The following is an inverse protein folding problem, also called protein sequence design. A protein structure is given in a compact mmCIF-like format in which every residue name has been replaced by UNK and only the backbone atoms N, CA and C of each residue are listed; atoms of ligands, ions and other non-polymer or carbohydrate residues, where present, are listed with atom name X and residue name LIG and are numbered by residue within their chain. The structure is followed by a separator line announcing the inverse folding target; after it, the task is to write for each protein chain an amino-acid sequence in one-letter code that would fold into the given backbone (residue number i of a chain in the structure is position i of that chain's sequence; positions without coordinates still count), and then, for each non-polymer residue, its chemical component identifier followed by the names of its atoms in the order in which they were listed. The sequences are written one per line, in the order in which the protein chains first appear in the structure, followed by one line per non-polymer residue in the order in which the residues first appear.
data_IF_990400678779
#
_entry.id   IF_990400678779
#
_cell.length_a   1.000
_cell.length_b   1.000
_cell.length_c   1.000
_cell.angle_alpha   90.00
_cell.angle_beta   90.00
_cell.angle_gamma   90.00
#
_symmetry.space_group_name_H-M   'P 1'
#
loop_
_entity.id
_entity.type
_entity.pdbx_description
1 polymer ?
#
# COMPACT_ATOMS: atom_id res chain seq x y z
N UNK A 1 8.05 -6.54 10.33
CA UNK A 1 7.41 -5.53 9.56
C UNK A 1 6.37 -4.16 10.74
N UNK A 2 7.33 -3.23 10.94
CA UNK A 2 6.35 -2.40 11.90
C UNK A 2 5.30 -1.72 10.88
N UNK A 3 3.86 -1.51 11.20
CA UNK A 3 3.42 -0.94 10.46
C UNK A 3 3.47 0.70 10.38
N UNK A 4 3.58 1.16 9.33
CA UNK A 4 3.73 3.04 8.94
C UNK A 4 3.71 3.98 10.40
N UNK A 5 3.10 3.26 11.18
CA UNK A 5 2.50 4.36 11.93
C UNK A 5 3.29 3.50 13.24
N UNK A 6 3.82 2.68 13.71
CA UNK A 6 4.45 2.33 14.45
C UNK A 6 6.17 2.84 14.42
N UNK A 7 6.66 3.70 13.14
CA UNK A 7 7.71 4.02 13.02
C UNK A 7 7.86 5.57 14.30
N UNK A 8 8.89 5.17 15.06
CA UNK A 8 9.05 6.55 15.42
C UNK A 8 9.64 7.63 15.16
N UNK A 9 9.20 8.72 15.01
CA UNK A 9 9.13 9.53 14.23
C UNK A 9 8.34 10.25 12.88
N UNK A 10 7.49 8.73 12.77
CA UNK A 10 6.43 9.58 11.46
C UNK A 10 5.34 10.54 11.59
N UNK A 11 5.09 10.82 12.87
CA UNK A 11 4.31 12.22 13.09
C UNK A 11 5.04 13.22 13.11
N UNK A 12 6.49 13.29 13.37
CA UNK A 12 7.59 14.78 12.87
C UNK A 12 7.65 14.70 11.85
N UNK A 13 7.70 13.74 10.82
CA UNK A 13 8.03 13.91 9.34
C UNK A 13 7.26 14.16 8.58
N UNK A 14 5.75 13.71 9.28
CA UNK A 14 4.28 14.44 8.91
C UNK A 14 3.86 16.02 8.93
N UNK A 15 4.41 16.12 10.20
CA UNK A 15 4.14 17.70 10.59
C UNK A 15 4.77 18.75 9.62
N UNK A 16 6.64 18.34 9.75
CA UNK A 16 7.51 18.99 9.10
C UNK A 16 6.91 19.13 7.54
N UNK A 17 6.38 18.33 7.01
CA UNK A 17 6.30 18.43 5.56
C UNK A 17 4.78 19.04 5.35
N UNK A 18 3.40 19.00 6.25
CA UNK A 18 2.51 19.83 6.39
C UNK A 18 2.89 21.22 6.66
N UNK A 19 3.88 21.62 7.46
CA UNK A 19 4.50 23.03 7.53
C UNK A 19 4.99 23.40 5.84
N UNK A 20 5.76 22.90 5.45
CA UNK A 20 6.03 23.22 4.54
C UNK A 20 5.12 23.35 3.02
N UNK A 21 4.00 22.85 2.69
CA UNK A 21 3.38 22.53 1.80
C UNK A 21 3.81 21.55 0.71
N UNK A 22 4.37 20.20 1.56
CA UNK A 22 5.09 19.46 1.15
C UNK A 22 4.25 18.50 0.89
N UNK A 23 3.47 17.42 -0.59
CA UNK A 23 2.91 16.81 -0.66
C UNK A 23 3.49 15.55 0.30
N UNK A 24 2.40 15.32 1.33
CA UNK A 24 2.67 13.69 1.64
C UNK A 24 2.61 12.72 0.95
N UNK A 25 3.30 11.97 0.75
CA UNK A 25 3.56 10.60 -0.35
C UNK A 25 2.42 9.39 -0.03
N UNK A 26 1.25 10.10 1.10
CA UNK A 26 0.02 9.28 1.05
C UNK A 26 -1.02 9.88 0.14
N UNK A 27 -0.94 11.36 -0.36
CA UNK A 27 -1.71 12.29 -0.34
C UNK A 27 -2.00 12.01 -2.22
N UNK A 28 -1.46 11.00 -3.14
CA UNK A 28 -1.69 10.45 -4.03
C UNK A 28 -2.63 8.83 -4.13
N UNK A 29 -3.90 9.49 -3.22
CA UNK A 29 -5.19 8.49 -3.03
C UNK A 29 -5.44 7.86 -4.20
N UNK A 30 -5.07 8.75 -5.43
CA UNK A 30 -5.09 7.88 -7.23
C UNK A 30 -4.23 6.58 -7.42
N UNK A 31 -3.29 6.65 -6.72
CA UNK A 31 -2.48 5.86 -7.07
C UNK A 31 -2.21 4.08 -6.97
N UNK A 32 -3.15 3.68 -5.20
CA UNK A 32 -3.42 2.38 -5.77
C UNK A 32 -3.69 1.45 -6.51
N UNK A 33 -4.84 1.81 -7.24
CA UNK A 33 -4.86 1.26 -8.64
C UNK A 33 -4.18 1.27 -9.44
N UNK A 34 -3.26 2.30 -9.46
CA UNK A 34 -1.79 2.99 -10.91
C UNK A 34 -0.70 1.91 -10.29
N UNK A 35 -0.73 1.48 -9.20
CA UNK A 35 0.79 0.78 -8.32
C UNK A 35 1.09 -0.33 -9.35
N UNK A 36 2.29 -0.73 -9.50
CA UNK A 36 2.52 -1.98 -9.88
C UNK A 36 2.54 -3.35 -9.53
N UNK A 37 2.47 -2.91 -8.07
CA UNK A 37 2.27 -4.04 -7.19
C UNK A 37 0.17 -4.36 -7.62
N UNK A 38 -0.45 -3.67 -8.01
CA UNK A 38 -1.72 -3.73 -7.93
C UNK A 38 -1.65 -4.31 -9.76
N UNK A 39 -1.40 -3.62 -10.40
CA UNK A 39 -1.09 -4.03 -11.74
C UNK A 39 -0.77 -5.27 -12.13
N UNK A 40 0.84 -5.60 -11.53
CA UNK A 40 1.51 -7.23 -12.10
C UNK A 40 1.28 -8.27 -11.09
N UNK A 41 0.94 -7.58 -9.87
CA UNK A 41 1.28 -9.08 -8.93
C UNK A 41 -0.29 -9.63 -8.24
N UNK A 42 -1.58 -8.78 -8.46
CA UNK A 42 -2.70 -9.22 -8.10
C UNK A 42 -3.58 -9.42 -9.90
N UNK A 43 -3.81 -10.93 -9.43
CA UNK A 43 -5.03 -11.44 -10.06
C UNK A 43 -6.48 -10.42 -10.73
N UNK A 44 -6.85 -10.41 -11.66
CA UNK A 44 -8.22 -9.77 -11.66
C UNK A 44 -9.00 -9.88 -11.35
N UNK A 45 -9.72 -10.91 -10.14
CA UNK A 45 -10.42 -11.26 -9.39
C UNK A 45 -9.98 -10.20 -7.95
N UNK A 46 -8.40 -10.36 -7.81
CA UNK A 46 -8.15 -9.51 -6.64
C UNK A 46 -8.04 -7.71 -6.82
N UNK A 47 -7.75 -7.89 -8.05
CA UNK A 47 -8.54 -6.32 -8.81
C UNK A 47 -9.99 -6.15 -8.22
N UNK A 48 -10.42 -6.78 -8.59
CA UNK A 48 -11.58 -5.99 -8.68
C UNK A 48 -12.42 -6.41 -7.29
N UNK A 49 -11.92 -6.96 -6.36
CA UNK A 49 -12.15 -6.93 -5.05
C UNK A 49 -11.54 -5.42 -4.56
N UNK A 50 -10.19 -4.71 -4.24
CA UNK A 50 -9.66 -3.66 -4.30
C UNK A 50 -10.61 -2.53 -5.11
N UNK A 51 -10.72 -2.67 -6.24
CA UNK A 51 -11.78 -1.63 -6.53
C UNK A 51 -13.05 -1.30 -6.36
N UNK A 52 -13.87 -2.40 -5.54
CA UNK A 52 -15.05 -2.27 -4.93
C UNK A 52 -15.04 -2.09 -3.50
N UNK A 53 -14.08 -2.09 -2.80
CA UNK A 53 -13.69 -1.51 -1.71
C UNK A 53 -13.96 0.14 -1.32
N UNK A 54 -15.05 0.65 -0.35
CA UNK A 54 -14.83 1.76 -0.85
C UNK A 54 -13.93 2.58 -0.13
N UNK A 55 -13.41 1.83 1.17
CA UNK A 55 -11.87 2.52 2.11
C UNK A 55 -10.72 2.82 1.16
N UNK A 56 -10.03 3.74 0.78
CA UNK A 56 -8.60 3.80 0.46
C UNK A 56 -7.70 3.06 1.42
N UNK A 57 -7.92 3.32 2.63
CA UNK A 57 -6.92 2.47 3.90
C UNK A 57 -7.26 0.63 3.53
N UNK A 58 -8.47 0.17 3.34
CA UNK A 58 -8.67 -0.67 2.97
C UNK A 58 -8.64 -1.60 1.84
N UNK A 59 -8.46 -0.52 0.78
CA UNK A 59 -7.77 -0.92 -0.31
C UNK A 59 -6.42 -1.19 0.06
N UNK A 60 -5.40 -0.58 0.36
CA UNK A 60 -4.01 -0.76 0.81
C UNK A 60 -3.41 -2.22 1.49
N UNK A 61 -4.57 -2.69 2.22
CA UNK A 61 -4.75 -3.35 3.70
C UNK A 61 -4.61 -4.45 2.48
N UNK A 62 -5.29 -4.42 1.85
CA UNK A 62 -6.04 -5.83 0.82
C UNK A 62 -4.47 -5.77 -0.56
N UNK A 63 -4.21 -4.56 -1.29
CA UNK A 63 -3.29 -5.25 -1.92
C UNK A 63 -2.12 -5.80 -0.93
N UNK A 64 -1.71 -5.02 0.10
CA UNK A 64 -0.77 -6.03 0.93
C UNK A 64 -0.50 -7.06 1.68
N UNK A 65 -1.73 -7.79 1.46
CA UNK A 65 -2.21 -8.82 1.60
C UNK A 65 -2.14 -9.67 0.43
N UNK A 66 -2.02 -9.05 -0.47
CA UNK A 66 -2.28 -9.97 -1.63
C UNK A 66 -0.62 -10.10 -2.51
N UNK A 67 -0.16 -8.80 -2.02
CA UNK A 67 0.75 -8.75 -2.46
C UNK A 67 1.93 -9.83 -1.59
N UNK A 68 1.93 -10.02 -0.36
CA UNK A 68 2.28 -11.03 0.81
C UNK A 68 2.28 -12.45 -0.09
N UNK A 69 0.52 -12.82 -0.36
CA UNK A 69 0.89 -14.04 -0.16
C UNK A 69 1.42 -14.36 -1.67
N UNK A 70 1.38 -13.57 -2.74
CA UNK A 70 1.76 -14.20 -3.82
C UNK A 70 3.54 -14.08 -3.71
N UNK A 71 4.14 -13.19 -2.52
CA UNK A 71 5.35 -13.42 -1.91
C UNK A 71 5.41 -14.58 -1.52
N UNK A 72 4.79 -15.36 -0.91
CA UNK A 72 4.92 -16.64 0.46
C UNK A 72 4.74 -17.69 -1.15
N UNK A 73 3.51 -17.48 -1.87
CA UNK A 73 3.67 -18.92 -2.68
C UNK A 73 4.59 -18.78 -3.76
N UNK A 74 5.63 -17.70 -4.15
CA UNK A 74 6.66 -17.99 -5.15
C UNK A 74 7.69 -18.81 -4.31
N UNK A 75 8.34 -20.02 -5.55
CA UNK A 75 9.09 -20.93 -5.22
C UNK A 75 10.74 -19.95 -4.47
N UNK A 76 10.86 -18.56 -4.77
CA UNK A 76 12.25 -17.68 -4.37
C UNK A 76 12.18 -17.47 -3.34
N UNK A 77 11.11 -17.77 -2.78
CA UNK A 77 11.07 -16.93 -1.03
C UNK A 77 11.36 -18.62 -0.32
N UNK A 78 12.03 -19.46 -0.81
CA UNK A 78 12.74 -21.18 0.33
C UNK A 78 13.91 -21.07 0.11
N UNK A 79 14.68 -19.80 -0.09
CA UNK A 79 16.10 -19.92 -0.22
C UNK A 79 16.50 -19.50 0.86
#
# INVERSE_FOLDING_TARGET
MLYPLEEPGYEARVAERQAGNVPLPYDDDDTVEHNLAFTVFLSPEQQEEVRNTSGVLEKRCLVAKYVKQFAMSSPRARG
#
